data_IF_330911833188
#
_entry.id   IF_330911833188
#
_cell.length_a   1.000
_cell.length_b   1.000
_cell.length_c   1.000
_cell.angle_alpha   90.00
_cell.angle_beta   90.00
_cell.angle_gamma   90.00
#
_symmetry.space_group_name_H-M   'P 1'
#
loop_
_entity.id
_entity.type
_entity.pdbx_description
1 polymer ?
#
# COMPACT_ATOMS: atom_id res chain seq x y z
N UNK A 1 -12.96 -5.60 -37.72
CA UNK A 1 -12.22 -5.17 -36.63
C UNK A 1 -11.39 -5.79 -35.92
N UNK A 2 -10.05 -5.91 -36.15
CA UNK A 2 -8.94 -7.25 -35.67
C UNK A 2 -8.74 -6.67 -33.92
N UNK A 3 -8.62 -7.66 -33.22
CA UNK A 3 -8.21 -7.30 -31.65
C UNK A 3 -6.45 -6.99 -31.71
N UNK A 4 -5.98 -4.99 -31.75
CA UNK A 4 -4.93 -5.36 -31.53
C UNK A 4 -4.24 -5.17 -30.32
N UNK A 5 -3.54 -6.39 -30.12
CA UNK A 5 -3.05 -6.51 -28.26
C UNK A 5 -2.57 -5.00 -28.19
N UNK A 6 -3.46 -4.10 -27.07
CA UNK A 6 -2.62 -3.10 -26.53
C UNK A 6 -1.75 -3.69 -25.34
N UNK A 7 -0.60 -3.88 -25.74
CA UNK A 7 0.11 -4.40 -24.07
C UNK A 7 -0.28 -3.52 -22.64
N UNK A 8 0.38 -4.16 -21.85
CA UNK A 8 0.43 -3.32 -20.64
C UNK A 8 1.86 -3.16 -20.45
N UNK A 9 1.65 -2.10 -19.30
CA UNK A 9 2.72 -1.53 -18.36
C UNK A 9 2.15 -1.38 -17.18
N UNK A 10 3.53 -1.80 -16.37
CA UNK A 10 3.57 -1.51 -14.61
C UNK A 10 4.41 -0.66 -14.41
N UNK A 11 3.80 -0.29 -13.43
CA UNK A 11 4.79 0.75 -12.11
C UNK A 11 4.32 -0.11 -10.75
N UNK A 12 5.55 -0.04 -9.94
CA UNK A 12 5.77 -0.75 -9.02
C UNK A 12 5.96 0.66 -8.06
N UNK A 13 5.52 0.41 -6.38
CA UNK A 13 6.01 0.53 -5.31
C UNK A 13 6.28 -0.31 -4.36
N UNK A 14 7.55 -0.22 -4.12
CA UNK A 14 8.36 -1.54 -3.14
C UNK A 14 8.86 -0.62 -1.90
N UNK A 15 9.12 -1.37 -0.71
CA UNK A 15 10.02 -1.25 0.03
C UNK A 15 10.65 0.12 0.57
N UNK A 16 9.71 0.72 0.78
CA UNK A 16 9.65 2.03 1.33
C UNK A 16 10.26 3.47 0.90
N UNK A 17 9.95 4.50 0.45
CA UNK A 17 9.39 3.77 -1.27
C UNK A 17 10.41 3.69 -2.42
N UNK A 18 11.19 2.54 -2.93
CA UNK A 18 11.37 2.37 -4.31
C UNK A 18 10.29 2.22 -5.38
N UNK A 19 9.98 3.59 -6.28
CA UNK A 19 8.82 3.41 -7.23
C UNK A 19 9.43 3.38 -8.17
N UNK A 20 9.09 2.48 -9.16
CA UNK A 20 9.34 2.47 -10.83
C UNK A 20 8.25 2.98 -11.29
N UNK A 21 8.15 3.77 -12.43
CA UNK A 21 6.87 4.14 -13.60
C UNK A 21 6.77 3.09 -14.59
N UNK A 22 5.28 3.42 -15.19
CA UNK A 22 4.98 2.78 -16.20
C UNK A 22 6.17 2.52 -17.29
N UNK A 23 7.03 3.57 -17.31
CA UNK A 23 8.09 3.74 -18.70
C UNK A 23 9.27 3.13 -17.92
N UNK A 24 9.39 2.74 -17.07
CA UNK A 24 10.69 1.96 -16.01
C UNK A 24 11.94 2.69 -15.44
N UNK A 25 11.50 4.00 -15.27
CA UNK A 25 11.77 5.08 -14.83
C UNK A 25 11.83 4.93 -13.57
N UNK A 26 13.10 4.58 -12.12
CA UNK A 26 13.04 4.70 -11.08
C UNK A 26 13.37 5.74 -10.01
N UNK A 27 12.61 6.21 -9.16
CA UNK A 27 12.64 7.23 -8.12
C UNK A 27 12.44 7.10 -6.69
N UNK A 28 13.32 7.34 -5.71
CA UNK A 28 13.11 6.80 -4.26
C UNK A 28 12.02 8.47 -3.57
N UNK A 29 10.84 8.58 -4.02
CA UNK A 29 10.64 9.70 -3.31
C UNK A 29 9.75 9.50 -1.87
N UNK A 30 10.60 9.90 -0.63
CA UNK A 30 10.22 9.64 0.62
C UNK A 30 9.23 10.87 1.32
N UNK A 31 7.42 10.56 0.95
CA UNK A 31 6.93 11.10 1.51
C UNK A 31 5.78 11.09 2.40
N UNK A 32 5.74 11.87 3.44
CA UNK A 32 5.05 11.47 4.79
C UNK A 32 3.38 11.83 4.79
N UNK A 33 2.57 12.05 3.67
CA UNK A 33 1.40 12.76 3.06
C UNK A 33 0.38 11.57 2.19
N UNK A 34 -0.50 11.99 1.85
CA UNK A 34 -1.31 11.30 0.51
C UNK A 34 -0.79 11.64 -0.50
N UNK A 35 -0.30 11.10 -1.74
CA UNK A 35 -0.30 11.12 -2.80
C UNK A 35 -0.51 10.88 -4.02
N UNK A 36 -0.52 11.37 -4.95
CA UNK A 36 -1.26 10.67 -6.34
C UNK A 36 -0.46 10.26 -6.92
N UNK A 37 -0.40 8.69 -7.16
CA UNK A 37 0.29 7.44 -7.55
C UNK A 37 -0.08 7.35 -9.36
N UNK A 38 -1.41 7.75 -9.59
CA UNK A 38 -1.74 7.49 -10.87
C UNK A 38 -3.59 8.54 -11.35
N UNK A 39 -3.01 9.46 -11.88
CA UNK A 39 -4.86 10.25 -11.87
C UNK A 39 -4.52 10.29 -13.99
N UNK A 40 -5.88 10.23 -14.13
CA UNK A 40 -6.58 9.74 -15.67
C UNK A 40 -6.37 11.54 -15.94
N UNK A 41 -5.41 12.37 -17.26
CA UNK A 41 -6.03 13.45 -18.17
C UNK A 41 -6.02 13.30 -19.04
N UNK A 42 -7.22 14.49 -19.57
CA UNK A 42 -7.75 14.46 -20.89
C UNK A 42 -7.73 13.48 -21.56
N UNK A 43 -9.09 12.54 -21.27
CA UNK A 43 -9.86 10.95 -21.21
C UNK A 43 -10.75 11.10 -22.60
N UNK A 44 -10.62 10.16 -23.57
CA UNK A 44 -11.74 10.65 -24.23
C UNK A 44 -12.97 9.85 -23.70
N UNK A 45 -14.23 10.03 -24.10
CA UNK A 45 -15.33 8.80 -23.39
C UNK A 45 -15.71 7.48 -23.42
N UNK A 46 -14.68 7.05 -23.72
CA UNK A 46 -14.94 5.76 -24.12
C UNK A 46 -13.69 4.72 -22.57
N UNK A 47 -12.81 5.78 -22.19
CA UNK A 47 -11.88 5.10 -21.66
C UNK A 47 -12.89 5.47 -19.95
N UNK A 48 -12.62 4.31 -19.22
CA UNK A 48 -13.00 5.21 -17.71
C UNK A 48 -11.85 5.90 -16.69
N UNK A 49 -12.59 6.80 -16.05
CA UNK A 49 -11.91 7.48 -15.31
C UNK A 49 -11.36 6.68 -14.44
N UNK A 50 -9.40 6.42 -14.25
CA UNK A 50 -9.21 6.02 -13.04
C UNK A 50 -7.69 6.93 -12.14
N UNK A 51 -8.28 6.45 -11.22
CA UNK A 51 -7.30 7.91 -9.92
C UNK A 51 -6.98 6.87 -8.55
N UNK A 52 -5.78 6.79 -8.44
CA UNK A 52 -5.04 6.12 -7.33
C UNK A 52 -4.05 6.94 -6.71
N UNK A 53 -4.52 7.08 -5.29
CA UNK A 53 -3.44 7.88 -4.31
C UNK A 53 -2.92 6.70 -3.31
N UNK A 54 -1.82 6.70 -3.04
CA UNK A 54 -1.48 6.36 -2.08
C UNK A 54 -1.52 6.92 -0.43
N UNK A 55 -1.55 6.46 0.40
CA UNK A 55 -1.83 7.25 2.12
C UNK A 55 -0.69 6.25 2.55
N UNK A 56 0.26 7.08 2.72
CA UNK A 56 1.41 7.08 3.77
C UNK A 56 1.33 7.61 5.36
N UNK A 57 0.07 8.45 5.91
CA UNK A 57 0.07 8.82 7.04
C UNK A 57 -0.70 7.20 7.86
N UNK A 58 0.49 7.10 8.66
CA UNK A 58 -0.18 6.46 10.11
C UNK A 58 -1.52 6.32 10.59
N UNK A 59 -2.49 5.33 10.38
CA UNK A 59 -3.40 5.51 11.02
C UNK A 59 -3.45 4.46 12.37
N UNK A 60 -3.42 5.48 13.71
CA UNK A 60 -3.55 4.36 14.62
C UNK A 60 -4.78 3.40 14.50
N UNK A 61 -4.38 2.48 14.21
CA UNK A 61 -5.90 1.49 14.11
C UNK A 61 -6.02 1.23 15.87
N UNK A 62 -7.23 1.94 16.38
CA UNK A 62 -7.66 2.00 17.54
C UNK A 62 -8.97 1.47 17.31
N UNK A 63 -8.58 -0.51 16.96
CA UNK A 63 -9.78 -0.99 17.25
C UNK A 63 -9.08 -1.99 18.57
N UNK A 64 -9.66 -0.67 19.73
CA UNK A 64 -9.14 -1.55 21.08
C UNK A 64 -11.12 -2.38 21.55
N UNK A 65 -10.56 -3.77 21.98
CA UNK A 65 -11.51 -5.07 21.80
C UNK A 65 -11.63 -6.10 21.35
N UNK A 66 -11.94 -7.11 21.29
CA UNK A 66 -11.85 -7.79 22.72
C UNK A 66 -10.75 -9.07 22.52
N UNK A 67 -10.65 -9.13 24.07
CA UNK A 67 -9.83 -10.27 24.89
C UNK A 67 -11.18 -11.43 24.80
N UNK A 68 -11.18 -12.31 24.16
CA UNK A 68 -11.82 -13.26 24.31
C UNK A 68 -10.89 -14.11 25.64
N UNK A 69 -10.70 -13.91 27.12
CA UNK A 69 -10.83 -14.75 27.93
C UNK A 69 -11.44 -16.23 27.73
N UNK A 70 -10.50 -17.22 27.77
CA UNK A 70 -11.07 -18.18 28.29
C UNK A 70 -9.98 -18.93 29.41
N UNK A 71 -10.23 -18.37 30.45
CA UNK A 71 -10.11 -19.26 31.33
C UNK A 71 -10.63 -20.92 31.55
N UNK A 72 -9.13 -21.58 31.91
CA UNK A 72 -9.19 -22.72 32.26
C UNK A 72 -8.50 -22.63 33.38
N UNK A 73 -9.50 -22.75 34.99
CA UNK A 73 -9.12 -23.09 35.79
C UNK A 73 -8.56 -24.15 35.91
N UNK A 74 -7.78 -25.11 36.65
CA UNK A 74 -6.90 -25.87 37.52
C UNK A 74 -6.20 -25.78 38.71
N UNK A 75 -6.99 -25.70 39.82
CA UNK A 75 -6.23 -26.14 41.69
C UNK A 75 -5.40 -27.27 41.43
N UNK A 76 -4.73 -27.03 42.52
CA UNK A 76 -4.20 -27.25 43.56
C UNK A 76 -2.55 -28.02 43.88
N UNK A 77 -2.49 -27.37 45.11
CA UNK A 77 -1.96 -27.86 46.12
C UNK A 77 -0.46 -27.53 46.26
N UNK A 78 -0.17 -26.97 47.14
CA UNK A 78 0.98 -26.58 48.32
C UNK A 78 1.71 -27.93 48.78
N UNK A 79 2.88 -28.19 48.43
CA UNK A 79 3.79 -28.64 49.92
C UNK A 79 4.86 -27.94 50.19
N UNK A 80 5.10 -27.19 51.42
CA UNK A 80 6.86 -27.32 52.33
C UNK A 80 7.23 -28.34 52.36
N UNK A 81 8.76 -28.01 52.28
CA UNK A 81 9.80 -28.83 52.97
C UNK A 81 10.53 -28.13 53.29
N UNK A 82 11.09 -27.99 54.29
CA UNK A 82 12.53 -26.95 54.63
C UNK A 82 13.73 -27.11 54.62
N UNK A 83 14.69 -26.39 54.57
CA UNK A 83 16.06 -26.31 55.23
C UNK A 83 17.31 -27.03 54.43
N UNK A 84 17.82 -26.40 53.97
CA UNK A 84 19.10 -25.92 54.59
C UNK A 84 20.24 -25.23 53.21
N UNK A 85 21.12 -24.57 54.32
CA UNK A 85 22.33 -24.30 53.71
C UNK A 85 23.39 -23.59 52.08
N UNK A 86 23.79 -21.95 52.53
CA UNK A 86 25.02 -21.47 51.92
C UNK A 86 25.32 -22.03 50.82
N UNK A 87 25.74 -21.23 49.94
CA UNK A 87 26.76 -20.58 49.32
C UNK A 87 27.25 -19.13 49.08
N UNK A 88 28.51 -18.85 48.78
CA UNK A 88 28.55 -17.16 48.22
C UNK A 88 28.78 -17.58 46.88
N UNK A 89 28.90 -16.05 46.12
CA UNK A 89 29.74 -15.57 45.07
C UNK A 89 29.34 -15.00 43.63
N UNK A 90 29.44 -13.74 43.70
CA UNK A 90 29.88 -13.15 42.62
C UNK A 90 28.89 -12.65 41.29
N UNK A 91 29.11 -11.37 40.89
CA UNK A 91 28.93 -10.65 39.30
C UNK A 91 27.98 -10.91 38.39
N UNK A 92 27.04 -10.13 38.61
CA UNK A 92 27.97 -8.70 37.30
C UNK A 92 26.72 -8.15 37.07
N UNK A 93 27.08 -6.40 36.57
CA UNK A 93 26.47 -5.50 36.54
C UNK A 93 25.87 -6.07 35.05
N UNK A 94 24.03 -5.75 35.00
CA UNK A 94 23.55 -5.61 32.99
C UNK A 94 22.32 -5.26 33.25
N UNK A 95 22.92 -3.59 33.26
CA UNK A 95 21.78 -2.78 32.57
C UNK A 95 21.19 -3.56 31.91
N UNK A 96 19.83 -4.44 31.47
CA UNK A 96 19.21 -3.92 30.40
C UNK A 96 18.02 -2.77 30.35
N UNK A 97 18.80 -2.18 29.92
CA UNK A 97 18.26 -1.08 28.96
C UNK A 97 17.35 -1.93 27.98
N UNK A 98 16.08 -2.62 28.31
CA UNK A 98 15.39 -2.78 26.95
C UNK A 98 14.90 -2.14 26.19
N UNK A 99 16.19 -1.43 25.33
CA UNK A 99 15.55 -0.51 23.94
C UNK A 99 15.41 -1.54 23.11
N UNK A 100 14.66 -2.35 22.72
CA UNK A 100 14.01 -3.02 22.37
C UNK A 100 12.53 -2.72 21.93
N UNK A 101 11.63 -2.25 21.32
CA UNK A 101 11.50 -2.07 19.59
C UNK A 101 11.57 -0.80 18.91
N UNK A 102 12.67 -0.18 19.10
CA UNK A 102 12.62 0.86 17.80
C UNK A 102 13.00 0.02 16.56
N UNK A 103 12.16 -0.76 15.96
CA UNK A 103 12.81 -1.08 14.45
C UNK A 103 11.35 -1.27 14.12
N UNK A 104 10.43 -0.76 14.14
CA UNK A 104 9.41 -0.92 13.47
C UNK A 104 9.52 0.05 11.97
N UNK A 105 10.34 -0.78 11.07
CA UNK A 105 10.22 -0.55 9.64
C UNK A 105 9.20 0.17 9.42
N UNK A 106 9.61 1.58 9.29
CA UNK A 106 8.08 2.49 9.05
C UNK A 106 7.79 2.80 7.54
N UNK A 107 7.51 1.82 7.08
CA UNK A 107 7.23 1.45 5.37
C UNK A 107 5.78 2.56 5.54
N UNK A 108 6.33 3.70 4.59
CA UNK A 108 5.79 4.66 4.28
C UNK A 108 4.11 4.57 3.88
N UNK A 109 3.61 3.74 2.89
CA UNK A 109 3.10 2.88 1.95
C UNK A 109 2.14 2.31 3.04
N UNK A 110 0.73 2.85 3.75
CA UNK A 110 0.35 2.38 4.64
C UNK A 110 -0.97 1.92 3.63
N UNK A 111 -1.81 2.87 2.91
CA UNK A 111 -3.13 2.46 1.72
C UNK A 111 -3.37 2.62 0.48
N UNK A 112 -4.03 2.20 -0.21
CA UNK A 112 -4.37 2.38 -1.58
C UNK A 112 -5.88 3.06 -1.44
N UNK A 113 -6.13 4.39 -1.86
CA UNK A 113 -7.38 4.51 -2.16
C UNK A 113 -7.60 4.81 -3.87
N UNK A 114 -8.54 3.65 -4.77
CA UNK A 114 -8.59 3.43 -5.86
C UNK A 114 -10.26 3.91 -6.27
N UNK A 115 -10.18 4.84 -7.25
CA UNK A 115 -11.43 5.81 -7.71
C UNK A 115 -11.50 5.19 -9.28
N UNK A 116 -12.53 4.47 -9.32
CA UNK A 116 -12.89 3.68 -10.49
C UNK A 116 -14.13 3.31 -10.43
N UNK A 117 -15.36 3.29 -12.17
CA UNK A 117 -16.64 2.92 -12.12
C UNK A 117 -17.63 3.48 -10.80
N UNK A 118 -17.00 5.32 -10.53
CA UNK A 118 -17.97 6.00 -9.63
C UNK A 118 -17.67 4.95 -8.55
N UNK A 119 -16.82 3.91 -7.80
CA UNK A 119 -16.73 3.47 -6.51
C UNK A 119 -15.43 3.84 -6.26
N UNK A 120 -15.62 3.90 -5.10
CA UNK A 120 -13.82 4.28 -3.94
C UNK A 120 -13.53 3.15 -3.54
N UNK A 121 -12.84 1.97 -3.70
CA UNK A 121 -11.78 0.81 -3.03
C UNK A 121 -10.88 1.90 -2.33
N UNK A 122 -10.80 0.98 -1.14
CA UNK A 122 -9.57 1.15 -0.44
C UNK A 122 -8.89 -0.13 0.28
N UNK A 123 -7.74 -0.39 -0.29
CA UNK A 123 -6.68 -1.27 0.19
C UNK A 123 -5.81 -1.00 1.34
N UNK A 124 -6.68 -0.86 2.76
CA UNK A 124 -5.47 -1.32 4.36
C UNK A 124 -4.88 -1.90 4.46
N UNK A 125 -4.12 -2.03 5.37
CA UNK A 125 -3.23 -2.57 6.64
C UNK A 125 -3.78 -3.73 6.62
N UNK A 126 -2.96 -4.89 6.57
CA UNK A 126 -3.00 -6.23 6.54
C UNK A 126 -4.60 -6.99 5.77
N UNK A 127 -4.49 -6.49 4.70
CA UNK A 127 -5.46 -6.39 3.41
C UNK A 127 -6.87 -6.37 3.62
N UNK A 128 -7.01 -5.49 4.38
CA UNK A 128 -8.53 -4.58 4.72
C UNK A 128 -8.79 -4.29 3.57
N UNK A 129 -10.41 -4.44 3.17
CA UNK A 129 -11.29 -3.59 2.23
C UNK A 129 -12.23 -2.86 2.79
N UNK A 130 -11.79 -1.74 2.03
CA UNK A 130 -13.13 -0.62 2.53
C UNK A 130 -13.83 -0.71 0.78
N UNK A 131 -15.33 -0.45 0.56
CA UNK A 131 -15.83 -0.37 -0.93
C UNK A 131 -16.71 0.79 -0.21
N UNK A 132 -16.78 2.15 -0.88
CA UNK A 132 -17.53 3.46 -0.53
C UNK A 132 -17.79 3.75 0.82
N UNK A 133 -16.68 3.62 1.61
CA UNK A 133 -16.76 3.92 3.00
C UNK A 133 -16.83 2.66 4.08
N UNK A 134 -17.63 1.15 3.36
CA UNK A 134 -18.09 0.50 4.37
C UNK A 134 -17.11 -0.61 4.40
N UNK A 135 -16.76 -1.23 5.79
CA UNK A 135 -15.70 -2.58 5.33
C UNK A 135 -16.61 -3.68 5.27
N UNK A 136 -16.29 -4.27 3.71
CA UNK A 136 -16.46 -5.34 2.96
C UNK A 136 -15.20 -6.46 2.94
N UNK A 137 -16.30 -7.76 3.02
CA UNK A 137 -15.44 -9.10 2.74
C UNK A 137 -15.10 -9.43 1.35
N UNK A 138 -13.90 -9.98 1.30
CA UNK A 138 -13.87 -10.58 -0.22
C UNK A 138 -14.27 -11.82 -0.66
N UNK A 139 -14.35 -12.19 -1.99
CA UNK A 139 -14.36 -11.93 -2.79
C UNK A 139 -15.41 -10.49 -2.63
N UNK A 140 -15.39 -9.30 -3.76
CA UNK A 140 -16.02 -8.54 -3.99
C UNK A 140 -16.52 -8.04 -5.49
N UNK A 141 -17.96 -7.39 -5.96
CA UNK A 141 -18.05 -6.40 -7.42
C UNK A 141 -18.82 -6.04 -7.22
N UNK A 142 -18.57 -4.79 -6.81
CA UNK A 142 -18.96 -3.69 -6.61
C UNK A 142 -20.05 -3.13 -7.65
N UNK A 143 -19.15 -3.02 -9.21
CA UNK A 143 -19.89 -2.54 -10.31
C UNK A 143 -19.94 -3.80 -11.37
N UNK A 144 -20.46 -4.04 -12.50
CA UNK A 144 -20.33 -4.72 -13.66
C UNK A 144 -18.75 -4.57 -14.00
N UNK A 145 -17.98 -5.93 -14.25
CA UNK A 145 -16.75 -5.35 -14.99
C UNK A 145 -15.72 -5.28 -13.90
N UNK A 146 -16.40 -4.85 -12.80
CA UNK A 146 -15.13 -4.26 -11.31
C UNK A 146 -15.20 -5.79 -10.19
N UNK A 147 -13.64 -6.41 -10.41
CA UNK A 147 -13.39 -7.78 -9.13
C UNK A 147 -12.61 -7.25 -8.26
N UNK A 148 -12.91 -7.51 -7.09
CA UNK A 148 -11.71 -7.96 -6.02
C UNK A 148 -12.03 -8.92 -5.07
N UNK A 149 -10.68 -9.37 -4.87
CA UNK A 149 -10.00 -10.47 -4.67
C UNK A 149 -9.20 -10.81 -3.70
N UNK A 150 -8.67 -11.86 -2.88
CA UNK A 150 -7.53 -12.04 -1.81
C UNK A 150 -7.00 -13.24 -2.83
N UNK A 151 -5.64 -13.57 -3.18
CA UNK A 151 -4.83 -14.45 -3.34
C UNK A 151 -3.91 -14.71 -2.86
N UNK A 152 -3.54 -15.78 -2.09
CA UNK A 152 -2.07 -15.91 -1.27
C UNK A 152 -2.01 -14.38 -0.11
N UNK A 153 -0.43 -13.94 -0.64
CA UNK A 153 -0.15 -12.67 0.12
C UNK A 153 -0.90 -10.95 -0.10
N UNK A 154 -1.43 -11.41 -1.20
CA UNK A 154 -2.32 -10.15 -1.66
C UNK A 154 -3.95 -10.24 -1.91
N UNK A 155 -3.90 -8.77 -1.84
CA UNK A 155 -5.09 -8.48 -2.22
C UNK A 155 -5.29 -7.07 -3.53
N UNK A 156 -6.51 -7.97 -4.81
CA UNK A 156 -6.31 -7.46 -6.05
C UNK A 156 -7.89 -6.86 -6.48
N UNK A 157 -7.55 -5.99 -7.27
CA UNK A 157 -8.50 -5.53 -8.19
C UNK A 157 -8.26 -5.14 -9.39
N UNK A 158 -9.59 -6.01 -10.38
CA UNK A 158 -8.91 -5.85 -12.17
C UNK A 158 -10.78 -5.43 -12.49
N UNK A 159 -10.51 -4.74 -13.50
CA UNK A 159 -11.53 -4.09 -14.16
C UNK A 159 -11.54 -5.11 -15.78
N UNK A 160 -12.75 -4.71 -16.36
CA UNK A 160 -12.80 -5.47 -17.47
C UNK A 160 -12.02 -4.53 -18.86
N UNK A 161 -11.80 -3.36 -18.65
CA UNK A 161 -11.23 -2.62 -19.35
C UNK A 161 -9.25 -3.02 -19.23
N UNK A 162 -9.22 -3.43 -17.88
CA UNK A 162 -7.54 -3.85 -18.27
C UNK A 162 -6.72 -2.96 -17.26
N UNK A 163 -7.61 -2.50 -16.09
CA UNK A 163 -6.60 -2.17 -14.62
C UNK A 163 -6.59 -3.06 -13.95
N UNK A 164 -5.34 -3.26 -13.26
CA UNK A 164 -5.31 -4.25 -12.39
C UNK A 164 -3.89 -3.33 -11.12
N UNK A 165 -4.54 -3.60 -10.40
CA UNK A 165 -4.33 -3.12 -8.84
C UNK A 165 -4.17 -4.01 -7.98
N UNK A 166 -2.23 -4.31 -7.07
CA UNK A 166 -2.33 -5.34 -6.43
C UNK A 166 -1.77 -4.58 -4.84
N UNK A 167 -1.81 -5.35 -3.56
CA UNK A 167 -1.15 -4.64 -2.69
C UNK A 167 -0.85 -5.87 -1.38
N UNK A 168 -0.12 -6.07 -1.05
CA UNK A 168 0.47 -6.95 -0.42
C UNK A 168 -0.35 -6.88 1.07
N UNK A 169 -0.50 -5.15 1.63
CA UNK A 169 -1.32 -4.72 2.57
C UNK A 169 -0.42 -4.27 3.79
N UNK A 170 1.08 -4.48 3.18
CA UNK A 170 1.93 -3.65 4.07
C UNK A 170 2.56 -2.57 3.39
N UNK A 171 3.52 -2.88 1.93
CA UNK A 171 4.09 -1.56 1.68
C UNK A 171 4.43 -1.79 -0.11
N UNK A 172 4.12 -2.65 -0.57
CA UNK A 172 3.96 -3.14 -1.43
C UNK A 172 2.77 -2.86 -2.70
N UNK A 173 3.19 -2.06 -3.45
CA UNK A 173 1.92 -2.11 -4.81
C UNK A 173 2.57 -2.09 -5.63
N UNK A 174 1.17 -2.55 -6.77
CA UNK A 174 1.64 -3.19 -8.27
C UNK A 174 0.34 -2.58 -8.80
N UNK A 175 0.67 -1.64 -9.89
CA UNK A 175 -0.23 -1.32 -11.00
C UNK A 175 0.14 -1.50 -12.49
N UNK A 176 -1.07 -1.90 -12.67
CA UNK A 176 -1.12 -2.40 -14.00
C UNK A 176 -2.12 -1.29 -15.05
N UNK A 177 -1.53 -0.99 -16.20
CA UNK A 177 -2.39 -0.01 -17.41
C UNK A 177 -2.27 -0.43 -18.77
N UNK A 178 -3.20 -0.58 -19.33
CA UNK A 178 -3.35 -1.25 -20.80
C UNK A 178 -2.54 0.04 -21.47
N UNK A 179 -2.24 0.36 -22.52
CA UNK A 179 -1.60 1.23 -23.40
C UNK A 179 -2.59 2.24 -23.81
N UNK A 180 -3.88 1.77 -23.82
CA UNK A 180 -4.68 2.45 -24.23
C UNK A 180 -4.71 3.96 -23.20
N UNK A 181 -4.02 3.71 -21.83
CA UNK A 181 -3.77 5.14 -21.27
C UNK A 181 -2.42 5.77 -21.43
N UNK A 182 -1.78 5.47 -22.52
CA UNK A 182 -0.67 5.94 -22.78
C UNK A 182 -0.50 7.68 -23.43
N UNK A 183 0.03 8.29 -22.36
CA UNK A 183 -0.29 9.90 -22.27
C UNK A 183 -1.50 10.27 -22.08
N UNK A 184 -2.12 10.15 -20.99
CA UNK A 184 -3.48 9.99 -20.34
C UNK A 184 -3.47 9.65 -18.92
N UNK A 185 -1.97 10.00 -18.30
CA UNK A 185 -1.94 9.56 -16.83
C UNK A 185 -0.57 10.53 -16.56
N UNK A 186 -0.49 10.78 -15.15
CA UNK A 186 -0.09 11.55 -14.60
C UNK A 186 0.24 10.92 -13.05
N UNK A 187 1.03 11.51 -12.62
CA UNK A 187 1.47 11.57 -11.01
C UNK A 187 2.36 10.45 -10.70
N UNK A 188 2.98 9.90 -9.22
CA UNK A 188 4.37 9.06 -9.03
C UNK A 188 4.52 8.20 -9.91
N UNK A 189 3.38 7.71 -10.85
CA UNK A 189 3.95 6.53 -11.65
C UNK A 189 4.27 7.11 -13.20
N UNK A 190 4.75 8.35 -12.98
CA UNK A 190 4.83 9.01 -14.16
C UNK A 190 4.07 9.40 -15.43
N UNK A 191 4.45 9.88 -16.76
CA UNK A 191 3.32 10.29 -17.64
C UNK A 191 2.92 9.50 -18.66
N UNK A 192 4.04 8.26 -18.67
CA UNK A 192 3.30 6.97 -19.67
C UNK A 192 3.21 7.48 -20.97
N UNK A 193 4.27 7.90 -21.61
CA UNK A 193 4.28 8.28 -22.68
C UNK A 193 5.49 7.28 -23.51
N UNK A 194 5.86 6.67 -22.97
CA UNK A 194 7.57 5.47 -23.54
C UNK A 194 8.83 6.14 -23.25
N UNK A 195 9.00 7.33 -22.37
CA UNK A 195 9.98 8.37 -22.29
C UNK A 195 10.60 8.10 -20.87
N UNK A 196 11.18 7.09 -20.33
CA UNK A 196 11.75 7.24 -18.62
C UNK A 196 12.10 8.53 -18.26
N UNK A 197 12.92 9.37 -19.47
CA UNK A 197 13.89 10.40 -18.50
C UNK A 197 12.75 11.91 -18.04
N UNK A 198 11.38 11.54 -18.75
CA UNK A 198 10.94 13.17 -18.17
C UNK A 198 9.42 12.25 -17.52
N UNK A 199 9.67 11.17 -16.64
CA UNK A 199 8.20 11.31 -16.04
C UNK A 199 8.52 12.12 -14.67
N UNK A 200 9.73 12.28 -14.29
CA UNK A 200 9.40 13.79 -13.34
C UNK A 200 8.31 14.89 -13.61
N UNK A 201 7.40 14.48 -14.33
CA UNK A 201 6.69 15.72 -14.56
C UNK A 201 5.29 16.34 -13.82
N UNK A 202 5.19 17.04 -13.07
CA UNK A 202 4.33 17.61 -11.97
C UNK A 202 3.31 17.86 -13.05
N UNK A 203 1.57 18.31 -12.19
CA UNK A 203 0.95 18.12 -12.64
C UNK A 203 0.88 19.48 -13.73
N UNK A 204 1.31 20.60 -13.64
CA UNK A 204 1.39 21.68 -14.39
C UNK A 204 1.81 20.82 -15.55
N UNK A 205 2.29 20.15 -16.09
CA UNK A 205 3.00 19.44 -17.24
C UNK A 205 4.65 19.92 -17.42
N UNK A 206 5.25 20.64 -16.45
CA UNK A 206 6.68 21.15 -16.31
C UNK A 206 7.51 19.50 -16.02
N UNK A 207 8.44 20.20 -15.93
CA UNK A 207 9.20 18.65 -15.41
C UNK A 207 10.14 19.50 -14.08
N UNK A 208 9.67 18.20 -12.97
CA UNK A 208 10.83 18.90 -11.75
C UNK A 208 12.05 18.61 -11.80
N UNK A 209 12.86 19.39 -10.99
CA UNK A 209 14.14 19.06 -11.20
C UNK A 209 14.91 17.98 -10.22
N UNK A 210 13.93 18.27 -8.96
CA UNK A 210 14.32 17.20 -7.75
C UNK A 210 13.31 16.11 -7.87
N UNK A 211 13.59 15.07 -6.92
CA UNK A 211 12.59 13.90 -6.76
C UNK A 211 11.62 14.60 -5.78
N UNK A 212 12.32 15.32 -5.17
CA UNK A 212 11.70 16.03 -3.24
C UNK A 212 10.55 16.82 -4.69
N UNK A 213 10.84 18.14 -5.12
CA UNK A 213 9.82 18.54 -5.88
C UNK A 213 8.75 17.94 -6.80
N UNK A 214 9.56 16.81 -7.44
CA UNK A 214 8.65 16.20 -7.85
C UNK A 214 7.36 15.42 -6.82
N UNK A 215 7.78 14.71 -6.26
CA UNK A 215 6.93 14.21 -5.34
C UNK A 215 5.85 14.67 -4.17
N UNK A 216 6.86 16.03 -4.11
CA UNK A 216 5.64 17.27 -3.00
C UNK A 216 4.37 17.65 -4.32
N UNK A 217 4.88 18.11 -5.70
CA UNK A 217 3.93 18.41 -6.73
C UNK A 217 2.76 17.30 -6.44
N UNK A 218 2.97 16.28 -6.10
CA UNK A 218 1.54 15.56 -6.47
C UNK A 218 0.85 15.12 -4.80
N UNK A 219 1.39 15.54 -4.12
CA UNK A 219 0.62 15.81 -2.84
C UNK A 219 -0.81 15.99 -3.18
N UNK A 220 -1.82 14.95 -1.76
CA UNK A 220 -3.43 15.67 -1.81
C UNK A 220 -3.25 17.14 -0.72
#
# INVERSE_FOLDING_TARGET
RGCQSTGFSECTITQDPEYRTFDKMKHDFEGEHSYVLVRTNNLPNNLPHVYIEGINTAHDDDDSHHHDDSSSEEDHSRRVRDEDEDDDDDDDDDKHDDDSDENEEHHRLQELKIRVYDHTVEFKKHRRLMVDGRRTNTPASPAAGLKIWKRSSRIYLRTDFGLLVEFDGHSTAEITLPHTYKRKVGGLCGNFDGQKQNDLTKPDGTRARTIQEFGESWRV
#
